data_IF_484112309279
#
_entry.id   IF_484112309279
#
_cell.length_a   1.000
_cell.length_b   1.000
_cell.length_c   1.000
_cell.angle_alpha   90.00
_cell.angle_beta   90.00
_cell.angle_gamma   90.00
#
_symmetry.space_group_name_H-M   'P 1'
#
loop_
_entity.id
_entity.type
_entity.pdbx_description
1 polymer ?
#
# COMPACT_ATOMS: atom_id res chain seq x y z
N UNK A 1 25.37 -23.63 -13.78
CA UNK A 1 26.16 -23.52 -12.18
C UNK A 1 25.61 -22.60 -11.27
N UNK A 2 24.52 -22.04 -10.69
CA UNK A 2 24.61 -20.86 -9.61
C UNK A 2 25.20 -20.03 -9.12
N UNK A 3 25.66 -18.87 -9.11
CA UNK A 3 26.66 -18.53 -7.83
C UNK A 3 25.95 -18.89 -6.35
N UNK A 4 27.22 -18.85 -5.77
CA UNK A 4 26.82 -19.02 -4.37
C UNK A 4 25.75 -17.94 -3.33
N UNK A 5 25.78 -16.83 -4.27
CA UNK A 5 24.94 -15.86 -3.98
C UNK A 5 23.44 -15.67 -4.62
N UNK A 6 23.17 -16.28 -5.57
CA UNK A 6 21.85 -17.23 -6.53
C UNK A 6 21.34 -17.68 -5.27
N UNK A 7 22.30 -19.17 -5.14
CA UNK A 7 21.87 -20.21 -4.20
C UNK A 7 20.78 -19.23 -2.37
N UNK A 8 21.96 -18.41 -2.14
CA UNK A 8 21.39 -17.79 -1.38
C UNK A 8 20.35 -16.60 -1.51
N UNK A 9 19.86 -16.42 -2.36
CA UNK A 9 18.92 -15.60 -2.92
C UNK A 9 17.73 -16.48 -2.73
N UNK A 10 17.78 -17.26 -3.66
CA UNK A 10 16.50 -18.63 -3.39
C UNK A 10 16.22 -19.29 -2.47
N UNK A 11 17.35 -19.48 -1.68
CA UNK A 11 17.06 -20.20 -0.43
C UNK A 11 15.85 -19.15 0.60
N UNK A 12 16.62 -17.88 0.38
CA UNK A 12 15.90 -16.17 1.01
C UNK A 12 14.68 -16.31 0.81
N UNK A 13 13.88 -16.44 -0.76
CA UNK A 13 12.81 -16.61 -1.26
C UNK A 13 11.38 -17.67 -1.07
N UNK A 14 12.62 -19.00 -1.10
CA UNK A 14 11.62 -20.01 -0.50
C UNK A 14 11.39 -20.13 1.11
N UNK A 15 12.33 -19.22 1.76
CA UNK A 15 12.01 -19.27 3.36
C UNK A 15 10.67 -18.10 3.39
N UNK A 16 10.96 -16.88 3.09
CA UNK A 16 10.47 -15.63 3.14
C UNK A 16 8.71 -16.20 2.50
N UNK A 17 8.85 -16.72 1.60
CA UNK A 17 7.59 -17.74 1.21
C UNK A 17 6.40 -18.33 2.47
N UNK A 18 7.12 -19.40 2.53
CA UNK A 18 6.91 -20.02 4.02
C UNK A 18 6.72 -19.08 5.03
N UNK A 19 7.38 -18.13 5.24
CA UNK A 19 7.06 -17.46 6.59
C UNK A 19 6.07 -16.29 6.39
N UNK A 20 5.42 -15.98 5.14
CA UNK A 20 4.44 -15.09 4.81
C UNK A 20 3.14 -16.15 4.74
N UNK A 21 3.21 -17.02 4.19
CA UNK A 21 2.41 -18.22 4.70
C UNK A 21 1.92 -17.85 6.16
N UNK A 22 2.82 -18.56 6.80
CA UNK A 22 2.64 -18.27 8.61
C UNK A 22 2.12 -16.86 9.02
N UNK A 23 2.95 -15.77 8.73
CA UNK A 23 2.61 -14.33 8.81
C UNK A 23 1.17 -13.84 8.84
N UNK A 24 0.78 -14.44 7.45
CA UNK A 24 -0.38 -14.17 6.73
C UNK A 24 -1.50 -15.32 7.23
N UNK A 25 -1.53 -15.86 8.22
CA UNK A 25 -2.23 -16.58 9.44
C UNK A 25 -2.22 -15.93 10.23
N UNK A 26 -1.28 -14.96 10.93
CA UNK A 26 -0.82 -13.95 11.58
C UNK A 26 -2.07 -12.69 11.65
N UNK A 27 -1.59 -11.91 10.38
CA UNK A 27 -2.16 -11.04 9.80
C UNK A 27 -3.90 -11.43 9.13
N UNK A 28 -4.67 -12.07 9.58
CA UNK A 28 -5.82 -12.43 9.69
C UNK A 28 -5.94 -12.78 8.08
N UNK A 29 -4.88 -12.86 7.23
CA UNK A 29 -5.21 -13.09 6.17
C UNK A 29 -5.67 -14.84 5.60
N UNK A 30 -6.66 -15.23 6.69
CA UNK A 30 -7.68 -16.01 6.69
C UNK A 30 -8.58 -16.01 6.85
N UNK A 31 -9.10 -14.48 7.04
CA UNK A 31 -10.78 -14.34 7.37
C UNK A 31 -11.70 -14.27 6.06
N UNK A 32 -12.53 -15.21 6.16
CA UNK A 32 -13.35 -15.58 4.85
C UNK A 32 -13.98 -13.85 4.70
N UNK A 33 -13.96 -14.18 3.39
CA UNK A 33 -14.42 -12.81 2.56
C UNK A 33 -13.38 -11.69 2.13
N UNK A 34 -12.10 -11.73 1.87
CA UNK A 34 -11.46 -10.68 1.28
C UNK A 34 -11.84 -10.37 0.20
N UNK A 35 -11.46 -9.32 -0.03
CA UNK A 35 -12.02 -8.15 -1.76
C UNK A 35 -12.56 -6.95 -0.79
N UNK A 36 -13.29 -6.34 -2.17
CA UNK A 36 -14.12 -5.32 -2.20
C UNK A 36 -14.71 -5.36 -3.61
N UNK A 37 -16.03 -5.07 -3.75
CA UNK A 37 -16.49 -5.08 -5.10
C UNK A 37 -17.05 -3.31 -4.96
N UNK A 38 -16.58 -3.15 -6.40
CA UNK A 38 -17.03 -1.84 -6.74
C UNK A 38 -17.32 -1.73 -8.15
N UNK A 39 -18.60 -1.67 -8.72
CA UNK A 39 -19.33 -1.75 -10.70
C UNK A 39 -20.20 -0.57 -10.31
N UNK A 40 -20.04 -0.15 -12.03
CA UNK A 40 -20.95 1.28 -12.17
C UNK A 40 -21.20 0.70 -13.54
N UNK A 41 -22.80 0.75 -13.62
CA UNK A 41 -23.73 0.51 -14.56
C UNK A 41 -24.15 1.81 -15.52
N UNK A 42 -23.98 1.15 -16.91
CA UNK A 42 -24.48 2.64 -17.73
C UNK A 42 -26.21 3.26 -17.76
N UNK A 43 -26.57 4.03 -17.81
CA UNK A 43 -28.14 4.58 -18.34
C UNK A 43 -28.94 3.49 -18.95
N UNK A 44 -27.85 3.20 -20.28
CA UNK A 44 -28.80 1.91 -21.21
C UNK A 44 -28.99 0.83 -20.76
N UNK A 45 -28.60 0.61 -19.63
CA UNK A 45 -28.90 -1.25 -18.82
C UNK A 45 -29.93 -0.96 -17.48
N UNK A 46 -30.21 0.80 -17.19
CA UNK A 46 -30.51 0.68 -15.69
C UNK A 46 -31.84 1.27 -16.28
N UNK A 47 -33.20 0.65 -15.56
CA UNK A 47 -34.53 0.98 -15.25
C UNK A 47 -35.00 2.02 -15.32
N UNK A 48 -33.98 3.53 -14.59
CA UNK A 48 -34.51 4.80 -14.82
C UNK A 48 -33.87 5.69 -15.30
N UNK A 49 -33.01 4.62 -16.68
CA UNK A 49 -32.32 5.85 -17.40
C UNK A 49 -30.99 6.60 -17.02
N UNK A 50 -30.66 6.36 -15.60
CA UNK A 50 -29.88 7.03 -14.82
C UNK A 50 -28.19 5.90 -14.47
N UNK A 51 -27.22 6.01 -14.54
CA UNK A 51 -25.91 5.76 -13.77
C UNK A 51 -26.67 4.87 -12.41
N UNK A 52 -25.93 3.92 -12.34
CA UNK A 52 -26.15 3.13 -11.29
C UNK A 52 -24.63 2.60 -10.47
N UNK A 53 -24.07 2.85 -9.29
CA UNK A 53 -22.62 2.69 -9.08
C UNK A 53 -23.37 2.16 -7.43
N UNK A 54 -22.78 0.75 -7.50
CA UNK A 54 -22.17 0.31 -5.99
C UNK A 54 -20.64 0.36 -5.89
N UNK A 55 -21.04 0.10 -3.91
CA UNK A 55 -19.48 -0.30 -3.69
C UNK A 55 -19.93 -0.87 -2.40
N UNK A 56 -18.95 -1.57 -1.99
CA UNK A 56 -19.23 -2.84 -0.82
C UNK A 56 -17.87 -2.95 -0.46
N UNK A 57 -17.10 -1.89 0.13
CA UNK A 57 -15.67 -2.59 0.75
C UNK A 57 -15.77 -3.77 1.94
N UNK A 58 -15.32 -4.64 1.51
CA UNK A 58 -15.38 -5.79 2.57
C UNK A 58 -14.30 -5.52 3.74
N UNK A 59 -14.23 -5.24 4.79
CA UNK A 59 -13.37 -4.46 6.36
C UNK A 59 -13.79 -5.70 7.36
N UNK A 60 -13.01 -5.92 8.07
CA UNK A 60 -13.04 -6.73 9.16
C UNK A 60 -14.13 -6.55 9.89
N UNK A 61 -15.10 -7.17 10.68
CA UNK A 61 -16.32 -6.49 11.45
C UNK A 61 -15.44 -7.15 13.09
N UNK A 62 -15.31 -5.74 13.49
CA UNK A 62 -14.59 -5.43 15.07
C UNK A 62 -15.45 -3.77 14.78
N UNK A 63 -15.13 -4.11 16.53
CA UNK A 63 -15.24 -2.45 17.10
C UNK A 63 -13.97 -2.13 18.20
N UNK A 64 -13.88 -0.58 17.71
CA UNK A 64 -15.13 0.24 17.09
C UNK A 64 -14.76 -0.46 15.57
N UNK A 65 -16.10 0.07 14.64
CA UNK A 65 -15.62 0.63 13.61
C UNK A 65 -14.87 0.72 12.78
N UNK A 66 -14.67 0.17 11.60
CA UNK A 66 -13.54 0.80 10.80
C UNK A 66 -13.83 2.03 9.85
N UNK A 67 -15.02 1.90 9.39
CA UNK A 67 -15.69 3.54 8.81
C UNK A 67 -17.36 3.97 9.51
N UNK A 68 -17.59 4.39 9.10
CA UNK A 68 -18.71 5.27 9.67
C UNK A 68 -19.20 5.87 8.80
N UNK A 69 -20.37 6.49 8.65
CA UNK A 69 -21.66 6.79 7.54
C UNK A 69 -21.50 9.03 8.07
N UNK A 70 -21.35 9.42 7.47
CA UNK A 70 -21.38 11.10 7.10
C UNK A 70 -22.24 11.74 6.42
N UNK A 71 -22.71 12.77 6.60
CA UNK A 71 -22.82 13.80 5.75
C UNK A 71 -22.35 15.13 6.50
N UNK A 72 -21.79 15.53 5.02
CA UNK A 72 -21.11 17.29 5.19
C UNK A 72 -21.55 17.91 4.67
N UNK A 73 -22.20 18.83 5.10
CA UNK A 73 -22.38 20.36 4.50
C UNK A 73 -21.88 21.46 4.72
N UNK A 74 -22.22 22.45 4.13
CA UNK A 74 -21.38 23.93 4.13
C UNK A 74 -21.52 24.61 2.84
N UNK A 75 -21.43 25.60 2.32
CA UNK A 75 -20.85 26.96 1.39
C UNK A 75 -20.87 26.13 0.10
N UNK A 76 -19.47 25.49 -0.16
CA UNK A 76 -18.83 25.00 -1.07
C UNK A 76 -18.95 23.33 -0.69
N UNK A 77 -19.28 22.42 -0.02
CA UNK A 77 -19.35 21.28 0.31
C UNK A 77 -20.83 20.58 0.39
N UNK A 78 -21.21 19.44 -0.52
CA UNK A 78 -22.36 18.86 -0.34
C UNK A 78 -21.98 17.54 -0.30
N UNK A 79 -21.90 16.24 0.30
CA UNK A 79 -21.31 15.38 0.21
C UNK A 79 -21.68 14.38 1.68
N UNK A 80 -22.25 12.92 0.91
CA UNK A 80 -22.70 11.88 1.56
C UNK A 80 -22.09 10.80 1.41
N UNK A 81 -21.63 10.05 2.43
CA UNK A 81 -20.94 8.65 2.44
C UNK A 81 -20.23 7.85 3.23
N UNK A 82 -19.67 6.88 3.45
CA UNK A 82 -18.44 6.17 4.47
C UNK A 82 -17.38 7.59 4.69
N UNK A 83 -16.35 7.36 6.02
CA UNK A 83 -15.11 7.85 5.90
C UNK A 83 -14.64 7.03 7.51
N UNK A 84 -13.38 7.43 7.54
CA UNK A 84 -12.50 6.65 8.66
C UNK A 84 -12.45 7.86 10.32
N UNK A 85 -12.46 6.79 10.86
CA UNK A 85 -12.12 7.48 12.46
C UNK A 85 -10.86 8.41 12.28
N UNK A 86 -11.07 9.45 12.19
CA UNK A 86 -10.10 11.05 12.84
C UNK A 86 -9.90 11.29 11.04
N UNK A 87 -10.55 11.05 9.95
CA UNK A 87 -10.48 11.25 8.73
C UNK A 87 -11.27 12.30 8.16
N UNK A 88 -10.84 13.61 7.08
CA UNK A 88 -11.41 14.34 7.02
C UNK A 88 -12.26 13.99 5.69
N UNK A 89 -13.32 14.26 5.28
CA UNK A 89 -14.00 14.04 4.34
C UNK A 89 -14.86 12.40 3.74
N UNK A 90 -15.32 12.64 2.27
CA UNK A 90 -15.82 11.09 2.26
C UNK A 90 -14.60 10.12 1.44
N UNK A 91 -14.53 9.12 1.84
CA UNK A 91 -13.66 8.25 1.48
C UNK A 91 -14.66 7.43 -0.04
N UNK A 92 -15.71 6.96 0.36
CA UNK A 92 -16.51 6.38 -0.62
C UNK A 92 -18.14 7.24 -0.46
N UNK A 93 -18.71 7.37 -1.30
CA UNK A 93 -19.93 8.05 -1.85
C UNK A 93 -20.50 8.86 -2.89
N UNK A 94 -21.13 10.12 -2.59
CA UNK A 94 -21.14 11.07 -3.71
C UNK A 94 -21.69 12.39 -3.10
N UNK A 95 -21.37 13.24 -4.09
CA UNK A 95 -21.63 14.51 -3.77
C UNK A 95 -23.38 14.96 -4.77
N UNK A 96 -23.40 16.20 -5.12
CA UNK A 96 -24.94 16.37 -5.92
C UNK A 96 -24.37 16.11 -7.27
N UNK A 97 -23.15 15.83 -8.09
CA UNK A 97 -23.24 15.99 -9.34
C UNK A 97 -22.89 14.51 -9.42
N UNK A 98 -21.66 13.74 -8.73
CA UNK A 98 -20.58 12.24 -8.63
C UNK A 98 -20.92 11.77 -7.38
N UNK A 99 -20.79 10.02 -8.11
CA UNK A 99 -20.47 9.22 -7.30
C UNK A 99 -19.19 8.51 -7.35
N UNK A 100 -18.82 7.84 -6.25
CA UNK A 100 -17.60 7.12 -6.83
C UNK A 100 -17.72 5.99 -5.68
N UNK A 101 -16.66 4.74 -6.26
CA UNK A 101 -16.68 3.91 -4.98
C UNK A 101 -15.15 3.19 -5.09
N UNK A 102 -14.60 2.87 -3.88
CA UNK A 102 -13.48 2.20 -4.05
C UNK A 102 -13.22 1.01 -4.09
N UNK A 103 -12.53 0.29 -4.24
CA UNK A 103 -12.17 -1.34 -4.02
C UNK A 103 -10.47 -1.25 -4.29
N UNK A 104 -10.15 -2.23 -2.99
CA UNK A 104 -8.25 -2.40 -3.50
C UNK A 104 -7.72 -3.00 -4.56
N UNK A 105 -6.82 -1.78 -5.05
CA UNK A 105 -6.20 -2.48 -6.56
C UNK A 105 -5.73 -3.77 -6.08
N UNK A 106 -4.81 -4.19 -4.90
CA UNK A 106 -4.34 -5.25 -5.03
C UNK A 106 -2.85 -4.98 -5.96
N UNK A 107 -2.48 -3.40 -5.87
CA UNK A 107 -1.31 -3.02 -6.92
C UNK A 107 0.01 -3.61 -5.94
N UNK A 108 1.06 -4.05 -6.65
CA UNK A 108 2.26 -4.18 -5.78
C UNK A 108 2.98 -3.00 -5.45
N UNK A 109 2.97 -2.31 -4.68
CA UNK A 109 3.65 -1.23 -3.79
C UNK A 109 4.99 -1.39 -2.87
N UNK A 110 5.48 -2.64 -2.74
CA UNK A 110 5.94 -2.99 -2.19
C UNK A 110 7.45 -4.14 -2.85
N UNK A 111 8.53 -3.50 -1.77
CA UNK A 111 9.73 -4.25 -2.57
C UNK A 111 10.55 -5.19 -1.04
N UNK A 112 10.84 -6.50 -1.20
CA UNK A 112 12.14 -6.63 -0.40
C UNK A 112 13.33 -6.48 -0.71
N UNK A 113 14.50 -6.10 0.30
CA UNK A 113 15.58 -6.09 -0.51
C UNK A 113 17.00 -6.79 0.63
N UNK A 114 17.64 -7.70 0.14
CA UNK A 114 18.73 -8.30 0.97
C UNK A 114 19.72 -7.15 0.74
N UNK A 115 20.12 -6.88 1.73
CA UNK A 115 21.06 -5.86 2.24
C UNK A 115 22.18 -6.29 2.28
N UNK A 116 23.24 -6.31 2.13
CA UNK A 116 24.55 -6.46 2.16
C UNK A 116 25.74 -5.22 3.65
N UNK A 117 25.43 -6.14 4.81
CA UNK A 117 26.05 -5.21 5.38
C UNK A 117 27.63 -5.41 5.68
N UNK A 118 28.10 -3.67 6.01
CA UNK A 118 29.46 -3.81 5.90
C UNK A 118 30.39 -4.69 6.60
N UNK A 119 31.65 -5.51 6.59
CA UNK A 119 32.15 -6.64 7.26
C UNK A 119 32.28 -6.00 8.79
N UNK A 120 32.82 -5.03 8.76
CA UNK A 120 33.48 -4.22 10.42
C UNK A 120 32.54 -3.89 10.73
N UNK A 121 31.38 -2.91 10.10
CA UNK A 121 29.70 -2.16 10.74
C UNK A 121 28.83 -2.68 10.55
N UNK A 122 28.02 -3.60 11.45
CA UNK A 122 26.47 -3.80 11.32
C UNK A 122 25.77 -2.71 10.95
N UNK A 123 26.17 -1.03 10.83
CA UNK A 123 24.80 -0.16 10.38
C UNK A 123 25.14 0.25 9.38
N UNK A 124 26.10 -0.36 8.45
CA UNK A 124 26.55 0.49 7.18
C UNK A 124 26.31 -1.04 5.89
N UNK A 125 25.62 -0.44 5.13
CA UNK A 125 25.41 -1.18 3.77
C UNK A 125 25.87 -0.41 2.59
N UNK A 126 26.17 -1.88 1.39
CA UNK A 126 26.11 -1.40 0.26
C UNK A 126 25.41 -1.06 -0.63
N UNK A 127 25.67 0.11 -1.25
CA UNK A 127 24.92 0.53 -2.80
C UNK A 127 25.93 0.75 -3.64
N UNK A 128 25.50 0.05 -4.95
CA UNK A 128 26.44 0.17 -5.88
C UNK A 128 28.14 -0.62 -5.68
N UNK A 129 28.91 1.01 -5.69
CA UNK A 129 30.23 0.96 -5.10
C UNK A 129 31.02 1.34 -3.64
N UNK A 130 29.98 2.18 -3.42
CA UNK A 130 29.74 2.82 -2.19
C UNK A 130 29.24 1.73 -1.06
N UNK A 131 29.61 2.00 0.35
CA UNK A 131 29.07 1.79 1.86
C UNK A 131 28.44 3.14 2.11
N UNK A 132 26.86 3.05 2.65
CA UNK A 132 25.97 3.67 3.35
C UNK A 132 25.62 3.20 5.00
N UNK A 133 26.19 4.09 5.93
CA UNK A 133 25.16 4.51 6.94
C UNK A 133 23.76 4.65 6.91
N UNK A 134 23.12 3.41 7.90
CA UNK A 134 21.58 3.88 8.04
C UNK A 134 21.33 4.07 9.09
N UNK A 135 20.26 4.92 9.14
CA UNK A 135 19.44 5.35 10.42
C UNK A 135 19.22 4.37 11.30
N UNK A 136 19.43 4.68 12.66
CA UNK A 136 19.77 3.85 13.75
C UNK A 136 18.89 4.64 14.67
N UNK A 137 18.00 4.20 15.49
CA UNK A 137 16.95 4.99 16.44
C UNK A 137 16.09 3.48 17.34
N UNK A 138 16.67 3.81 18.69
CA UNK A 138 15.84 3.49 19.76
C UNK A 138 14.35 3.87 20.62
N UNK A 139 13.40 2.85 20.07
CA UNK A 139 12.18 3.28 20.06
C UNK A 139 12.02 2.53 21.41
N UNK A 140 11.61 3.33 22.73
CA UNK A 140 10.95 2.64 24.13
C UNK A 140 9.02 2.39 23.82
N UNK A 141 8.78 1.20 24.05
CA UNK A 141 7.71 0.99 24.14
C UNK A 141 7.41 0.26 25.45
N UNK A 142 6.40 1.77 26.16
CA UNK A 142 6.11 1.31 27.34
C UNK A 142 5.13 -0.14 27.57
N UNK A 143 5.09 -0.97 28.12
CA UNK A 143 4.82 -2.30 28.68
C UNK A 143 4.18 -2.13 29.70
N UNK A 144 2.49 -2.05 29.57
CA UNK A 144 1.71 -1.99 31.25
C UNK A 144 2.11 -3.59 32.11
N UNK A 145 2.29 -2.80 33.41
CA UNK A 145 3.12 -3.90 34.54
C UNK A 145 4.25 -4.42 34.05
N UNK A 146 5.34 -3.92 33.08
CA UNK A 146 6.71 -4.73 32.98
C UNK A 146 7.51 -3.32 32.36
N UNK A 147 9.00 -3.49 32.39
CA UNK A 147 9.71 -2.70 32.02
C UNK A 147 9.54 -2.39 30.86
N UNK A 148 9.62 -1.07 30.24
CA UNK A 148 9.92 -0.83 28.81
C UNK A 148 10.32 -2.02 27.85
N UNK A 149 9.95 -2.41 26.84
CA UNK A 149 10.94 -2.40 25.71
C UNK A 149 11.26 -1.87 24.78
N UNK A 150 12.86 -2.02 24.26
CA UNK A 150 13.36 -1.49 23.75
C UNK A 150 13.38 -2.02 22.44
N UNK A 151 12.81 -1.89 21.69
CA UNK A 151 13.14 -1.99 19.75
C UNK A 151 14.36 -0.70 19.24
N UNK A 152 15.65 -1.78 19.00
CA UNK A 152 16.21 -1.02 17.95
C UNK A 152 15.43 -1.24 16.65
N UNK A 153 15.60 0.08 15.66
CA UNK A 153 15.37 0.29 14.26
C UNK A 153 16.01 0.74 13.30
N UNK A 154 16.54 -0.01 12.40
CA UNK A 154 17.68 0.23 11.45
C UNK A 154 16.93 0.69 10.06
N UNK A 155 17.38 1.70 9.35
CA UNK A 155 16.49 2.13 8.46
C UNK A 155 17.49 1.75 7.19
N UNK A 156 17.73 1.45 6.37
CA UNK A 156 18.70 1.57 5.24
C UNK A 156 18.26 2.97 4.10
N UNK A 157 18.56 2.72 3.12
CA UNK A 157 18.32 4.05 1.70
C UNK A 157 17.10 3.02 1.52
N UNK A 158 16.89 1.81 1.28
CA UNK A 158 15.52 0.99 0.94
C UNK A 158 14.21 1.15 1.77
N UNK A 159 14.60 0.72 3.32
CA UNK A 159 13.70 0.91 3.80
C UNK A 159 14.37 0.58 5.77
N UNK A 160 12.87 0.36 6.90
CA UNK A 160 13.52 -0.43 8.12
C UNK A 160 13.69 -1.57 7.41
N UNK A 161 15.12 -1.97 8.27
CA UNK A 161 14.99 -3.88 8.48
C UNK A 161 13.74 -4.53 9.31
N UNK A 162 13.30 -5.67 8.62
CA UNK A 162 12.38 -6.25 8.99
C UNK A 162 12.84 -8.04 9.61
N UNK A 163 13.99 -7.95 9.65
CA UNK A 163 14.32 -8.75 10.18
C UNK A 163 13.57 -9.71 11.33
N UNK A 164 13.19 -8.97 12.40
CA UNK A 164 12.92 -9.03 13.77
C UNK A 164 11.64 -9.82 13.67
N UNK A 165 10.85 -9.29 12.85
CA UNK A 165 9.22 -10.00 12.37
C UNK A 165 9.43 -11.04 11.66
N UNK A 166 10.28 -11.15 10.81
CA UNK A 166 10.84 -12.72 10.32
C UNK A 166 11.08 -14.14 11.00
N UNK A 167 11.65 -13.78 12.20
CA UNK A 167 12.54 -14.49 13.23
C UNK A 167 11.41 -14.57 14.06
N UNK A 168 10.19 -15.01 14.56
CA UNK A 168 9.45 -14.93 15.31
C UNK A 168 8.60 -16.55 15.03
N UNK A 169 8.17 -16.68 13.54
CA UNK A 169 7.29 -17.63 13.27
C UNK A 169 7.35 -19.24 13.22
N UNK A 170 8.73 -19.47 13.25
CA UNK A 170 9.23 -20.70 12.86
C UNK A 170 9.92 -21.49 13.98
N UNK A 171 9.88 -22.44 14.50
CA UNK A 171 10.58 -23.06 15.11
C UNK A 171 12.11 -22.90 14.85
N UNK A 172 13.61 -22.61 15.25
CA UNK A 172 14.24 -23.72 14.99
C UNK A 172 15.02 -24.06 13.72
N UNK A 173 14.72 -23.41 12.54
CA UNK A 173 15.06 -24.44 11.00
C UNK A 173 16.32 -23.55 10.60
N UNK A 174 16.21 -22.27 10.61
CA UNK A 174 17.38 -21.59 9.61
C UNK A 174 18.20 -20.31 10.41
N UNK A 175 19.41 -20.62 10.69
CA UNK A 175 20.34 -19.62 11.08
C UNK A 175 20.82 -18.45 10.36
N UNK A 176 20.94 -19.09 9.53
CA UNK A 176 21.39 -18.00 7.89
C UNK A 176 20.02 -16.76 7.25
N UNK A 177 18.82 -17.03 7.53
CA UNK A 177 18.35 -16.36 7.26
C UNK A 177 18.17 -15.30 8.19
N UNK A 178 18.20 -15.81 9.41
CA UNK A 178 18.15 -15.09 10.66
C UNK A 178 19.66 -14.02 10.81
N UNK A 179 21.04 -14.32 10.24
CA UNK A 179 21.73 -12.72 9.89
C UNK A 179 21.45 -12.05 8.45
N UNK A 180 20.97 -12.63 7.94
CA UNK A 180 20.86 -11.86 6.41
C UNK A 180 20.02 -10.94 6.63
N UNK A 181 20.34 -9.38 6.13
CA UNK A 181 19.54 -8.09 6.60
C UNK A 181 18.77 -7.90 5.58
N UNK A 182 17.14 -8.09 6.02
CA UNK A 182 16.12 -7.86 4.70
C UNK A 182 15.50 -6.29 5.30
N UNK A 183 15.42 -5.45 3.79
CA UNK A 183 14.73 -3.84 4.35
C UNK A 183 13.37 -4.20 3.48
N UNK A 184 12.36 -3.31 4.18
CA UNK A 184 11.12 -3.34 3.21
C UNK A 184 11.22 -2.04 2.53
N UNK A 185 10.92 -2.03 1.48
CA UNK A 185 10.83 -0.85 0.84
C UNK A 185 9.09 -0.33 0.29
N UNK A 186 8.60 0.36 1.34
CA UNK A 186 7.03 0.67 0.88
C UNK A 186 6.21 1.92 0.06
N UNK A 187 6.03 1.38 -0.83
CA UNK A 187 5.63 2.90 -0.83
C UNK A 187 4.58 3.95 0.06
N UNK A 188 3.89 2.52 1.12
CA UNK A 188 3.24 3.78 2.59
C UNK A 188 4.18 4.19 3.42
N UNK A 189 5.23 4.25 3.02
CA UNK A 189 6.77 5.01 3.80
C UNK A 189 6.44 6.34 3.56
N UNK A 190 6.38 6.61 1.81
CA UNK A 190 6.49 8.18 1.33
C UNK A 190 5.45 8.70 1.91
N UNK A 191 6.00 10.30 1.88
CA UNK A 191 4.63 10.97 2.46
C UNK A 191 3.60 11.32 1.10
N UNK A 192 2.65 11.47 1.64
CA UNK A 192 1.90 11.58 1.02
C UNK A 192 0.76 12.51 0.33
N UNK A 193 -0.07 12.28 -0.35
CA UNK A 193 -1.19 13.89 -0.87
C UNK A 193 -2.77 13.04 -0.29
N UNK A 194 -2.58 12.14 -0.15
CA UNK A 194 -4.52 11.23 -0.01
C UNK A 194 -5.55 12.25 0.44
N UNK A 195 -5.06 12.82 1.44
CA UNK A 195 -6.73 13.49 2.21
C UNK A 195 -6.35 14.81 1.33
N UNK A 196 -5.57 15.41 0.57
CA UNK A 196 -5.59 16.38 -0.53
C UNK A 196 -6.92 16.00 -1.97
N UNK A 197 -6.13 15.19 -1.97
CA UNK A 197 -7.26 13.96 -3.46
C UNK A 197 -8.78 13.63 -2.49
N UNK A 198 -8.86 13.25 -1.27
CA UNK A 198 -9.83 13.40 -1.22
C UNK A 198 -10.82 14.10 -0.59
N UNK A 199 -10.48 15.28 -0.31
CA UNK A 199 -11.07 16.49 -0.39
C UNK A 199 -11.15 17.43 -1.69
N UNK A 200 -10.67 17.29 -2.81
CA UNK A 200 -10.72 17.61 -4.33
C UNK A 200 -11.54 16.37 -4.69
N UNK A 201 -11.78 15.38 -4.24
CA UNK A 201 -13.06 14.40 -4.88
C UNK A 201 -13.68 14.77 -4.41
N UNK A 202 -14.43 15.14 -3.41
CA UNK A 202 -15.63 15.41 -2.71
C UNK A 202 -16.27 16.42 -3.47
N UNK A 203 -15.45 17.43 -4.04
CA UNK A 203 -15.93 18.57 -4.90
C UNK A 203 -15.90 18.13 -6.36
N UNK A 204 -15.44 17.20 -6.45
CA UNK A 204 -15.40 16.83 -8.07
C UNK A 204 -17.01 16.92 -8.78
N UNK A 205 -16.86 17.86 -10.04
CA UNK A 205 -18.01 17.69 -10.37
C UNK A 205 -18.36 16.83 -12.25
N UNK A 206 -17.49 16.58 -12.67
CA UNK A 206 -17.00 15.56 -13.52
C UNK A 206 -15.79 15.00 -13.75
N UNK A 207 -15.63 14.09 -14.78
CA UNK A 207 -14.87 13.19 -15.12
C UNK A 207 -13.35 13.79 -15.13
N UNK A 208 -13.22 15.30 -15.52
CA UNK A 208 -11.66 15.84 -15.29
C UNK A 208 -11.71 16.12 -14.09
N UNK A 209 -12.17 17.37 -13.21
CA UNK A 209 -12.06 17.13 -11.47
C UNK A 209 -11.87 15.47 -11.03
N UNK A 210 -12.62 14.77 -11.45
CA UNK A 210 -12.52 13.67 -10.93
C UNK A 210 -10.96 12.88 -10.85
N UNK A 211 -10.24 12.68 -12.33
CA UNK A 211 -9.47 12.54 -12.63
C UNK A 211 -8.13 13.61 -11.66
N UNK A 212 -8.30 14.41 -12.08
CA UNK A 212 -7.17 15.42 -11.45
C UNK A 212 -7.39 15.60 -9.70
N UNK A 213 -8.06 15.12 -9.12
CA UNK A 213 -8.44 14.38 -8.11
C UNK A 213 -7.52 13.56 -7.74
N UNK A 214 -7.57 12.33 -8.37
CA UNK A 214 -7.21 11.04 -8.14
C UNK A 214 -5.89 11.14 -8.48
N UNK A 215 -5.39 12.17 -9.65
CA UNK A 215 -3.80 11.98 -9.65
C UNK A 215 -3.09 12.18 -8.59
N UNK A 216 -3.49 13.25 -7.61
CA UNK A 216 -2.77 13.33 -6.22
C UNK A 216 -3.27 12.14 -5.33
N UNK A 217 -3.48 11.32 -5.97
CA UNK A 217 -4.02 9.80 -4.27
C UNK A 217 -2.72 9.23 -4.64
N UNK A 218 -2.00 9.01 -3.06
CA UNK A 218 -0.80 8.60 -3.29
C UNK A 218 -0.99 7.25 -2.74
N UNK A 219 -1.84 6.43 -1.79
CA UNK A 219 -1.81 5.44 -0.79
C UNK A 219 -2.78 5.68 -0.44
N UNK A 220 -3.61 4.40 -0.49
CA UNK A 220 -3.08 3.09 -0.49
C UNK A 220 -3.58 3.10 -2.17
N UNK A 221 -3.51 2.36 -3.45
CA UNK A 221 -4.12 2.41 -4.67
C UNK A 221 -5.16 2.06 -4.45
N UNK A 222 -6.25 1.92 -4.72
CA UNK A 222 -7.72 1.69 -5.20
C UNK A 222 -7.92 1.73 -6.78
N UNK A 223 -8.87 1.16 -7.21
CA UNK A 223 -9.86 0.91 -8.01
C UNK A 223 -10.51 1.78 -7.58
N UNK A 224 -11.08 2.73 -8.70
CA UNK A 224 -11.87 3.97 -8.49
C UNK A 224 -12.90 3.79 -9.39
N UNK A 225 -14.19 3.69 -9.24
CA UNK A 225 -15.42 3.88 -9.95
C UNK A 225 -15.85 5.03 -9.93
N UNK A 226 -16.63 4.94 -11.23
CA UNK A 226 -17.34 6.78 -11.05
C UNK A 226 -18.42 6.68 -11.53
N UNK A 227 -19.25 7.69 -11.51
CA UNK A 227 -20.62 7.86 -12.35
C UNK A 227 -21.05 9.37 -12.19
N UNK A 228 -22.01 9.89 -13.19
CA UNK A 228 -22.13 11.13 -12.97
C UNK A 228 -23.61 11.55 -12.89
N UNK A 229 -24.11 12.38 -12.56
CA UNK A 229 -25.94 13.15 -13.05
C UNK A 229 -25.49 13.12 -14.56
N UNK A 230 -25.09 13.32 -15.54
CA UNK A 230 -24.66 13.57 -16.76
C UNK A 230 -24.52 12.29 -17.44
N UNK A 231 -24.98 11.23 -17.14
CA UNK A 231 -25.02 9.78 -17.73
C UNK A 231 -23.73 9.19 -17.54
N UNK A 232 -22.87 9.70 -17.38
CA UNK A 232 -21.70 9.39 -17.69
C UNK A 232 -20.95 8.04 -16.61
N UNK A 233 -20.32 7.09 -16.98
CA UNK A 233 -19.63 6.40 -16.63
C UNK A 233 -17.83 5.95 -15.96
N UNK A 234 -17.67 5.68 -15.20
CA UNK A 234 -15.73 5.71 -15.54
C UNK A 234 -15.25 4.62 -14.71
N UNK A 235 -13.63 4.71 -14.51
CA UNK A 235 -12.73 4.06 -13.89
C UNK A 235 -11.56 4.41 -14.32
N UNK A 236 -10.82 4.52 -12.82
CA UNK A 236 -9.52 4.83 -12.93
C UNK A 236 -8.47 4.49 -11.58
N UNK A 237 -7.78 3.68 -11.75
CA UNK A 237 -6.94 3.01 -10.79
C UNK A 237 -5.97 4.25 -10.40
N UNK A 238 -6.11 4.66 -9.01
CA UNK A 238 -5.38 5.58 -8.17
C UNK A 238 -4.14 5.30 -7.30
N UNK A 239 -3.18 5.72 -7.32
CA UNK A 239 -2.38 5.37 -6.04
C UNK A 239 -0.32 5.45 -7.01
N UNK A 240 -0.18 5.24 -6.04
CA UNK A 240 1.60 5.50 -6.33
C UNK A 240 2.32 3.96 -6.66
N UNK A 241 2.40 3.58 -7.67
CA UNK A 241 2.72 2.34 -8.01
C UNK A 241 4.27 2.45 -8.25
N UNK A 242 5.71 1.60 -7.95
CA UNK A 242 6.55 1.78 -8.14
C UNK A 242 6.85 1.73 -9.41
N UNK A 243 8.02 2.12 -10.32
CA UNK A 243 8.76 2.13 -11.22
C UNK A 243 9.71 1.20 -11.39
N UNK A 244 9.51 0.43 -12.23
CA UNK A 244 10.90 -0.74 -11.81
C UNK A 244 11.24 -1.25 -12.99
N UNK A 245 12.76 -0.94 -13.05
CA UNK A 245 13.67 -1.82 -14.14
C UNK A 245 13.58 -3.15 -14.06
N UNK A 246 15.00 -3.82 -13.05
CA UNK A 246 15.36 -5.10 -13.43
C UNK A 246 14.12 -5.78 -12.48
N UNK A 247 13.90 -5.04 -11.19
CA UNK A 247 13.32 -5.55 -9.91
C UNK A 247 11.61 -5.89 -10.65
N UNK A 248 11.35 -7.33 -10.49
CA UNK A 248 9.84 -8.13 -10.97
C UNK A 248 9.15 -7.72 -9.75
N UNK A 249 9.40 -7.15 -8.25
CA UNK A 249 8.70 -7.76 -7.30
C UNK A 249 8.35 -8.71 -6.79
N UNK A 250 8.62 -9.81 -7.15
CA UNK A 250 8.51 -11.65 -7.04
C UNK A 250 9.31 -12.09 -6.24
N UNK A 251 10.39 -11.37 -5.73
CA UNK A 251 11.32 -12.44 -4.77
C UNK A 251 12.40 -10.92 -4.08
N UNK A 252 12.89 -10.91 -2.69
CA UNK A 252 13.55 -10.14 -2.69
C UNK A 252 14.91 -9.97 -3.65
N UNK A 253 15.41 -8.15 -3.87
CA UNK A 253 15.74 -8.19 -4.74
C UNK A 253 17.30 -7.74 -4.35
N UNK A 254 18.42 -7.71 -4.56
CA UNK A 254 19.39 -7.40 -4.01
C UNK A 254 19.41 -6.27 -3.91
N UNK A 255 19.72 -5.77 -2.56
CA UNK A 255 19.93 -4.02 -2.35
C UNK A 255 21.29 -3.22 -2.33
N UNK A 256 22.33 -4.34 -2.62
CA UNK A 256 23.49 -3.42 -2.90
C UNK A 256 23.75 -3.26 -4.63
N UNK A 257 22.37 -3.28 -5.65
CA UNK A 257 22.67 -3.49 -6.79
C UNK A 257 21.82 -1.69 -7.54
N UNK A 258 22.19 -1.27 -8.07
CA UNK A 258 21.21 -0.24 -8.48
C UNK A 258 20.13 -0.31 -9.01
N UNK A 259 20.53 -1.27 -10.29
CA UNK A 259 19.25 -2.06 -11.10
C UNK A 259 18.26 -2.39 -10.58
N UNK A 260 18.13 -2.58 -8.94
CA UNK A 260 17.47 -3.04 -9.19
C UNK A 260 16.14 -1.94 -7.89
N UNK A 261 16.99 -0.20 -7.96
CA UNK A 261 16.07 0.43 -7.37
C UNK A 261 14.71 1.17 -7.93
N UNK A 262 14.08 1.26 -7.34
CA UNK A 262 12.55 2.40 -7.98
C UNK A 262 13.13 3.44 -8.52
N UNK A 263 12.67 3.76 -10.19
CA UNK A 263 13.13 4.64 -10.73
C UNK A 263 11.64 5.66 -10.39
N UNK A 264 11.09 6.04 -9.37
CA UNK A 264 10.30 7.07 -9.01
C UNK A 264 8.70 6.33 -9.01
N UNK A 265 7.84 6.86 -9.55
CA UNK A 265 6.17 5.92 -9.55
C UNK A 265 5.94 6.35 -11.15
N UNK A 266 4.95 5.45 -11.46
CA UNK A 266 4.47 5.17 -12.85
C UNK A 266 3.52 6.97 -12.49
N UNK A 267 3.75 7.36 -13.77
CA UNK A 267 2.94 9.01 -13.87
C UNK A 267 0.98 8.50 -13.56
N UNK A 268 0.46 9.03 -12.69
CA UNK A 268 -0.93 8.59 -13.04
C UNK A 268 -1.90 8.66 -14.26
N UNK A 269 -0.97 9.80 -15.12
CA UNK A 269 -1.59 9.50 -16.64
C UNK A 269 -1.69 8.08 -16.97
N UNK A 270 -0.39 7.78 -17.12
CA UNK A 270 -0.36 5.86 -17.07
C UNK A 270 -0.92 4.69 -17.18
N UNK A 271 -1.46 5.24 -15.79
CA UNK A 271 -2.31 4.49 -14.96
C UNK A 271 -3.43 4.04 -15.62
N UNK A 272 -3.91 2.78 -15.40
CA UNK A 272 -5.34 2.54 -16.43
C UNK A 272 -6.51 3.30 -16.21
N UNK A 273 -7.30 3.43 -16.58
CA UNK A 273 -8.34 4.55 -16.65
C UNK A 273 -9.68 4.14 -18.05
N UNK A 274 -10.91 4.20 -17.90
CA UNK A 274 -11.62 4.07 -18.60
C UNK A 274 -12.96 5.01 -18.76
N UNK A 275 -13.35 5.50 -19.63
CA UNK A 275 -14.66 6.34 -19.44
C UNK A 275 -15.36 5.54 -20.70
#
# INVERSE_FOLDING_TARGET
VGSAEQVRMLSAAGLLLNQYEDVRRWLGGESTGQGSNSWVLSPKHSLNRRPLLCADPHLTAQLPAVVYEVHLSGPDTEVSGMTYPGMPGVFIGHNTQAAWGLANALADTQDLFVERAHPEDPFTFAFGADWEAAQVFEEKIAVRRAEPHVERIVVTRHGPLINSFVRRSVGGANRALESTPISLRWAGHTAGTVLAAVLKLNRADDWEAFTAALAEWSSPPQNVTYADARGNIGYMLAGRIPRRSTNLGLVPAPGWDPTYAWEGWIPAAELPRVY
#
